data_IF_232195478737
#
_entry.id   IF_232195478737
#
_cell.length_a   1.000
_cell.length_b   1.000
_cell.length_c   1.000
_cell.angle_alpha   90.00
_cell.angle_beta   90.00
_cell.angle_gamma   90.00
#
_symmetry.space_group_name_H-M   'P 1'
#
loop_
_entity.id
_entity.type
_entity.pdbx_description
1 polymer ?
#
# COMPACT_ATOMS: atom_id res chain seq x y z
N UNK A 1 -14.61 -5.50 4.25
CA UNK A 1 -15.70 -5.66 4.08
C UNK A 1 -16.74 -5.21 4.76
N UNK A 2 -16.69 -4.48 6.10
CA UNK A 2 -17.82 -3.73 6.75
C UNK A 2 -17.91 -2.33 5.13
N UNK A 3 -17.10 -1.93 5.21
CA UNK A 3 -16.64 -0.22 5.04
C UNK A 3 -17.71 -0.58 2.88
N UNK A 4 -17.28 -1.85 2.38
CA UNK A 4 -17.40 -1.96 0.97
C UNK A 4 -19.18 -2.25 1.19
N UNK A 5 -19.56 -3.20 2.05
CA UNK A 5 -21.28 -3.20 2.51
C UNK A 5 -21.91 -1.47 2.69
N UNK A 6 -21.54 -0.89 3.00
CA UNK A 6 -21.90 0.67 2.97
C UNK A 6 -21.39 1.73 1.63
N UNK A 7 -20.81 1.04 0.40
CA UNK A 7 -20.46 1.75 -0.88
C UNK A 7 -19.26 2.55 -0.39
N UNK A 8 -18.02 1.96 0.30
CA UNK A 8 -16.87 2.08 0.25
C UNK A 8 -16.13 1.95 -1.15
N UNK A 9 -15.64 2.25 -2.05
CA UNK A 9 -14.50 1.91 -2.79
C UNK A 9 -13.64 1.53 -2.48
N UNK A 10 -13.30 -0.19 -2.57
CA UNK A 10 -11.63 -0.06 -1.98
C UNK A 10 -10.53 -0.44 -2.74
N UNK A 11 -9.37 0.24 -1.76
CA UNK A 11 -8.24 -0.20 -2.31
C UNK A 11 -7.54 -1.26 -1.70
N UNK A 12 -6.93 -1.89 -1.74
CA UNK A 12 -6.02 -2.95 -1.26
C UNK A 12 -4.76 -3.67 -2.25
N UNK A 13 -4.31 -4.53 -1.53
CA UNK A 13 -3.46 -5.66 -1.54
C UNK A 13 -3.94 -7.19 -1.85
N UNK A 14 -3.29 -7.65 -2.70
CA UNK A 14 -4.11 -8.94 -3.77
C UNK A 14 -3.64 -10.03 -2.84
N UNK A 15 -4.26 -9.97 -1.57
CA UNK A 15 -3.79 -10.82 -0.08
C UNK A 15 -4.83 -11.63 0.13
N UNK A 16 -5.52 -12.48 1.17
CA UNK A 16 -5.97 -12.95 2.16
C UNK A 16 -7.65 -12.85 1.11
N UNK A 17 -9.14 -12.14 2.24
CA UNK A 17 -9.73 -11.99 1.51
C UNK A 17 -9.92 -10.93 0.65
N UNK A 18 -9.47 -10.28 0.46
CA UNK A 18 -9.41 -9.26 -0.92
C UNK A 18 -9.56 -10.39 -2.17
N UNK A 19 -8.63 -11.19 -2.58
CA UNK A 19 -8.68 -11.97 -3.41
C UNK A 19 -10.23 -12.46 -3.62
N UNK A 20 -10.31 -12.91 -2.99
CA UNK A 20 -12.37 -13.17 -3.09
C UNK A 20 -13.13 -12.18 -3.61
N UNK A 21 -12.92 -11.02 -2.83
CA UNK A 21 -13.57 -10.20 -2.64
C UNK A 21 -13.62 -9.17 -4.47
N UNK A 22 -12.14 -9.49 -4.86
CA UNK A 22 -11.62 -8.62 -6.30
C UNK A 22 -12.51 -9.49 -6.97
N UNK A 23 -12.80 -11.11 -7.12
CA UNK A 23 -13.32 -11.85 -7.59
C UNK A 23 -14.97 -11.62 -8.00
N UNK A 24 -15.53 -11.61 -6.77
CA UNK A 24 -16.75 -11.07 -6.41
C UNK A 24 -17.61 -9.80 -7.31
N UNK A 25 -16.91 -8.88 -6.99
CA UNK A 25 -16.87 -7.43 -7.20
C UNK A 25 -17.04 -7.45 -8.19
N UNK A 26 -15.55 -8.04 -9.23
CA UNK A 26 -14.95 -7.89 -10.57
C UNK A 26 -13.92 -6.55 -10.49
N UNK A 27 -12.76 -6.55 -11.12
CA UNK A 27 -11.78 -5.70 -11.43
C UNK A 27 -12.16 -4.26 -11.46
N UNK A 28 -12.94 -3.76 -12.41
CA UNK A 28 -13.63 -2.79 -12.57
C UNK A 28 -14.24 -1.62 -11.23
N UNK A 29 -14.52 -2.49 -9.77
CA UNK A 29 -15.08 -1.84 -8.96
C UNK A 29 -14.40 -1.85 -7.67
N UNK A 30 -13.25 -2.62 -7.84
CA UNK A 30 -11.86 -2.24 -6.90
C UNK A 30 -10.24 -2.15 -7.48
N UNK A 31 -9.94 -1.62 -6.86
CA UNK A 31 -8.36 -1.21 -7.01
C UNK A 31 -7.65 -2.14 -6.17
N UNK A 32 -6.49 -3.06 -7.12
CA UNK A 32 -5.57 -3.56 -6.78
C UNK A 32 -4.68 -3.09 -6.38
N UNK A 33 -3.11 -2.78 -5.51
CA UNK A 33 -2.02 -3.02 -6.08
C UNK A 33 -0.75 -3.81 -5.29
N UNK A 34 0.21 -3.86 -5.60
CA UNK A 34 1.14 -4.67 -4.91
C UNK A 34 1.50 -6.12 -5.56
N UNK A 35 2.55 -6.69 -4.91
CA UNK A 35 2.76 -8.24 -5.32
C UNK A 35 1.84 -9.13 -5.07
N UNK A 36 1.85 -10.17 -5.59
CA UNK A 36 0.93 -11.09 -5.53
C UNK A 36 1.46 -12.28 -4.39
N UNK A 37 0.21 -13.34 -3.78
CA UNK A 37 0.92 -13.39 -2.97
C UNK A 37 1.93 -14.65 -2.86
N UNK A 38 2.01 -15.13 -3.75
CA UNK A 38 2.72 -16.38 -4.48
C UNK A 38 4.18 -15.84 -5.21
N UNK A 39 4.27 -14.28 -5.37
CA UNK A 39 5.95 -13.73 -5.53
C UNK A 39 6.02 -13.39 -4.16
N UNK A 40 5.19 -12.73 -2.85
CA UNK A 40 6.01 -12.56 -1.66
C UNK A 40 6.34 -13.41 -0.96
N UNK A 41 5.55 -15.33 -0.91
CA UNK A 41 6.04 -15.88 -0.71
C UNK A 41 7.73 -16.21 -1.05
N UNK A 42 7.71 -16.25 -2.50
CA UNK A 42 8.84 -16.88 -3.26
C UNK A 42 10.11 -16.00 -2.71
N UNK A 43 9.76 -14.32 -2.61
CA UNK A 43 10.73 -13.74 -2.06
C UNK A 43 11.30 -14.03 -0.49
N UNK A 44 10.23 -14.24 0.50
CA UNK A 44 10.36 -14.90 1.65
C UNK A 44 11.30 -16.41 1.76
N UNK A 45 11.17 -17.17 1.00
CA UNK A 45 11.81 -18.73 0.30
C UNK A 45 13.40 -18.88 0.17
N UNK A 46 13.14 -17.46 -0.55
CA UNK A 46 14.39 -17.30 -1.83
C UNK A 46 15.27 -16.53 -0.84
N UNK A 47 14.75 -16.05 0.09
CA UNK A 47 15.32 -14.48 1.03
C UNK A 47 15.81 -13.20 -0.17
N UNK A 48 15.06 -13.41 -1.14
CA UNK A 48 15.22 -12.64 -2.53
C UNK A 48 15.31 -11.20 -2.19
N UNK A 49 14.07 -10.60 -0.87
CA UNK A 49 14.17 -9.23 -0.34
C UNK A 49 14.98 -8.44 -0.14
N UNK A 50 15.46 -7.61 -0.59
CA UNK A 50 16.09 -6.61 -0.01
C UNK A 50 15.93 -5.10 0.14
N UNK A 51 15.42 -5.44 1.61
CA UNK A 51 15.03 -3.84 1.89
C UNK A 51 15.96 -2.45 1.48
N UNK A 52 16.90 -2.42 1.32
CA UNK A 52 18.02 -1.71 1.41
C UNK A 52 17.94 -0.66 -0.48
N UNK A 53 17.86 -2.35 -1.42
CA UNK A 53 17.61 -1.77 -2.74
C UNK A 53 16.23 -0.25 -2.92
N UNK A 54 15.25 -1.03 -2.10
CA UNK A 54 13.98 -0.41 -1.91
C UNK A 54 14.68 0.56 -1.23
N UNK A 55 14.58 1.00 -0.27
CA UNK A 55 14.58 1.98 0.48
C UNK A 55 15.25 3.13 -0.51
N UNK A 56 16.54 2.62 -0.59
CA UNK A 56 17.32 4.00 -1.37
C UNK A 56 16.92 4.08 -2.76
N UNK A 57 15.67 3.77 -2.94
CA UNK A 57 15.12 4.57 -4.51
C UNK A 57 14.71 6.13 -4.18
N UNK A 58 15.28 6.81 -5.15
CA UNK A 58 14.81 8.60 -5.12
C UNK A 58 13.63 8.67 -4.73
N UNK A 59 12.63 7.94 -4.95
CA UNK A 59 11.09 8.30 -4.45
C UNK A 59 10.77 7.91 -3.37
N UNK A 60 11.25 6.47 -2.89
CA UNK A 60 10.46 5.86 -1.71
C UNK A 60 11.54 6.85 -0.60
N UNK A 61 12.78 6.85 -0.44
CA UNK A 61 13.77 7.11 0.48
C UNK A 61 13.07 8.99 1.33
N UNK A 62 12.63 9.90 0.54
CA UNK A 62 12.19 10.67 1.02
C UNK A 62 11.11 10.45 2.37
N UNK A 63 10.18 9.63 1.54
CA UNK A 63 8.52 9.65 1.79
C UNK A 63 9.22 8.79 3.00
N UNK A 64 9.89 7.40 3.19
CA UNK A 64 10.23 7.00 4.12
C UNK A 64 10.88 7.78 5.66
N UNK A 65 12.00 8.65 5.27
CA UNK A 65 12.71 9.49 6.22
C UNK A 65 11.99 10.80 6.53
N UNK A 66 10.60 10.62 5.91
CA UNK A 66 9.65 11.85 6.38
C UNK A 66 9.23 11.70 7.76
N UNK A 67 9.41 10.53 8.00
CA UNK A 67 8.53 9.75 9.61
C UNK A 67 9.72 10.16 10.29
N UNK A 68 10.56 10.77 10.35
CA UNK A 68 11.77 11.45 11.21
C UNK A 68 12.45 12.66 11.21
N UNK A 69 10.97 13.48 10.28
CA UNK A 69 11.53 14.42 10.23
C UNK A 69 11.05 15.70 11.20
N UNK A 70 11.24 16.50 11.83
CA UNK A 70 10.62 17.58 12.68
C UNK A 70 9.84 18.02 13.02
N UNK A 71 9.20 17.74 11.99
CA UNK A 71 7.66 18.21 11.28
C UNK A 71 6.77 17.24 11.79
N UNK A 72 7.00 15.89 11.57
CA UNK A 72 6.10 14.89 11.46
C UNK A 72 6.15 14.36 13.46
N UNK A 73 7.74 14.05 13.60
CA UNK A 73 8.03 14.05 15.04
C UNK A 73 7.00 14.75 15.75
N UNK A 74 7.10 16.34 15.64
CA UNK A 74 5.96 17.43 16.51
C UNK A 74 4.68 16.58 16.43
N UNK A 75 4.12 15.75 15.73
CA UNK A 75 3.05 15.29 15.72
C UNK A 75 2.38 13.71 16.40
N UNK A 76 3.66 13.22 16.08
CA UNK A 76 3.54 12.03 16.94
C UNK A 76 4.58 11.84 18.29
N UNK A 77 4.55 10.63 18.39
CA UNK A 77 5.42 10.29 19.37
C UNK A 77 6.94 9.85 18.60
N UNK A 78 8.03 11.03 19.11
CA UNK A 78 9.52 10.22 18.62
C UNK A 78 10.00 8.95 18.48
N UNK A 79 10.11 8.23 19.62
CA UNK A 79 10.45 7.19 19.89
C UNK A 79 9.76 5.57 18.95
N UNK A 80 8.32 6.10 18.82
CA UNK A 80 7.53 5.11 18.00
C UNK A 80 7.51 5.61 16.51
N UNK A 81 8.27 7.08 15.98
CA UNK A 81 7.95 6.63 14.86
C UNK A 81 9.71 6.55 14.25
N UNK A 82 11.06 6.79 14.79
CA UNK A 82 11.88 5.74 14.91
C UNK A 82 12.24 4.78 15.01
N UNK A 83 11.54 3.69 15.70
CA UNK A 83 11.16 2.62 15.33
C UNK A 83 10.65 2.41 14.52
N UNK A 84 9.28 2.32 13.98
CA UNK A 84 9.07 2.61 12.99
C UNK A 84 9.93 2.79 11.24
N UNK A 85 10.46 4.21 11.32
CA UNK A 85 11.26 4.09 10.33
C UNK A 85 12.43 3.21 10.41
N UNK A 86 13.27 2.92 11.56
CA UNK A 86 13.97 1.33 11.53
C UNK A 86 13.95 0.33 10.99
N UNK A 87 12.88 -0.23 11.80
CA UNK A 87 12.34 -1.14 10.88
C UNK A 87 12.10 -1.28 9.35
N UNK A 88 11.40 0.15 8.84
CA UNK A 88 11.14 -0.21 7.67
C UNK A 88 12.52 0.18 7.03
N UNK A 89 13.55 0.46 7.44
CA UNK A 89 14.71 0.37 6.71
C UNK A 89 15.47 -0.43 6.72
N UNK A 90 15.15 -1.50 7.75
CA UNK A 90 16.28 -2.46 8.12
C UNK A 90 15.31 -4.38 7.74
N UNK A 91 14.05 -3.91 8.25
CA UNK A 91 13.50 -5.64 8.22
C UNK A 91 11.91 -5.70 7.38
N UNK A 92 11.81 -4.58 6.86
CA UNK A 92 10.36 -4.45 6.46
C UNK A 92 9.77 -5.81 6.57
N UNK A 93 9.27 -6.42 7.02
CA UNK A 93 8.58 -7.68 7.64
C UNK A 93 7.55 -7.60 6.25
N UNK A 94 7.27 -6.67 5.88
CA UNK A 94 5.41 -6.61 5.13
C UNK A 94 5.71 -6.46 3.85
N UNK A 95 7.26 -6.56 3.20
CA UNK A 95 7.72 -5.70 2.29
C UNK A 95 6.77 -4.44 1.55
N UNK A 96 6.45 -3.65 2.72
CA UNK A 96 5.95 -2.43 2.80
C UNK A 96 6.68 -1.69 1.44
N UNK A 97 8.20 -1.35 1.33
CA UNK A 97 8.53 -0.56 0.33
C UNK A 97 8.41 -1.15 -0.83
N UNK A 98 8.29 -2.79 -1.08
CA UNK A 98 8.10 -3.27 -2.12
C UNK A 98 6.97 -2.69 -3.00
N UNK A 99 5.68 -2.49 -1.93
CA UNK A 99 4.51 -2.42 -2.87
C UNK A 99 4.27 -1.00 -2.98
N UNK A 100 5.14 -0.03 -2.02
CA UNK A 100 5.00 1.13 -2.43
C UNK A 100 4.77 2.57 -3.26
N UNK A 101 5.77 2.02 -4.44
CA UNK A 101 5.26 2.58 -5.85
C UNK A 101 3.97 2.05 -6.19
N UNK A 102 3.32 1.23 -6.25
CA UNK A 102 2.25 0.29 -6.19
C UNK A 102 1.10 1.06 -6.25
N UNK A 103 1.28 1.35 -4.86
CA UNK A 103 0.47 2.09 -3.87
C UNK A 103 0.46 3.43 -4.47
N UNK A 104 1.27 3.87 -4.62
CA UNK A 104 1.05 5.48 -5.34
C UNK A 104 0.19 5.64 -6.35
N UNK A 105 1.09 4.77 -7.34
CA UNK A 105 0.23 5.00 -8.77
C UNK A 105 -1.43 4.69 -8.81
N UNK A 106 -1.60 3.27 -8.08
CA UNK A 106 -3.13 3.53 -7.90
C UNK A 106 -3.79 4.09 -6.57
N UNK A 107 -3.11 5.12 -5.90
CA UNK A 107 -3.67 6.18 -5.52
C UNK A 107 -4.27 7.21 -6.11
N UNK A 108 -3.21 7.64 -7.45
CA UNK A 108 -3.18 8.52 -8.21
C UNK A 108 -4.32 7.98 -9.11
N UNK A 109 -4.43 6.97 -9.90
CA UNK A 109 -5.43 6.70 -10.49
C UNK A 109 -7.05 6.64 -9.98
N UNK A 110 -6.80 6.26 -8.19
CA UNK A 110 -8.04 6.60 -7.58
C UNK A 110 -8.90 7.82 -7.53
N UNK A 111 -7.77 9.29 -7.52
CA UNK A 111 -8.31 10.62 -7.65
C UNK A 111 -8.67 10.41 -8.58
N UNK A 112 -8.36 10.02 -10.05
CA UNK A 112 -8.18 10.35 -11.19
C UNK A 112 -9.93 10.07 -11.79
N UNK A 113 -9.96 8.74 -11.19
CA UNK A 113 -11.19 8.29 -11.76
C UNK A 113 -12.54 8.91 -10.48
N UNK A 114 -12.36 9.36 -9.17
CA UNK A 114 -13.27 10.12 -8.73
C UNK A 114 -13.51 11.36 -9.29
N UNK A 115 -13.03 11.72 -9.99
CA UNK A 115 -13.59 13.30 -10.72
C UNK A 115 -14.40 12.46 -11.70
N UNK A 116 -14.57 11.30 -12.07
CA UNK A 116 -15.94 10.64 -12.67
C UNK A 116 -17.35 10.37 -11.96
N UNK A 117 -17.62 11.07 -11.33
CA UNK A 117 -18.73 10.86 -10.22
C UNK A 117 -19.79 9.77 -10.72
N UNK A 118 -20.19 10.04 -12.09
CA UNK A 118 -21.14 8.84 -12.12
C UNK A 118 -20.53 7.53 -12.16
N UNK A 119 -19.07 7.07 -12.69
CA UNK A 119 -18.99 6.02 -12.76
C UNK A 119 -18.27 5.75 -11.97
N UNK A 120 -17.53 6.95 -10.77
CA UNK A 120 -17.67 6.29 -9.33
C UNK A 120 -18.58 5.65 -8.39
N UNK A 121 -19.86 6.36 -8.50
CA UNK A 121 -21.23 5.59 -8.26
C UNK A 121 -21.81 4.56 -8.44
N UNK A 122 -21.31 4.18 -9.56
CA UNK A 122 -21.76 2.65 -10.36
C UNK A 122 -20.69 1.84 -9.15
N UNK A 123 -18.97 2.41 -8.71
CA UNK A 123 -18.57 0.88 -8.19
C UNK A 123 -19.12 1.20 -6.67
N UNK A 124 -19.58 1.71 -6.27
CA UNK A 124 -20.16 1.70 -4.29
C UNK A 124 -21.36 1.48 -4.52
N UNK A 125 -21.94 0.85 -6.06
CA UNK A 125 -23.18 -0.10 -5.58
C UNK A 125 -22.96 -1.12 -6.12
#
# INVERSE_FOLDING_TARGET
>A
MKFMLNGAVTVCTVDGANVEIADLVGEKNIYTFGASSDEVVNLYECKGYKVQEFYEKPEIKPLVDFLISPEFISLGNEGRLERLHKNLCSEDWFMTLLDLEAYIATKERVFDDYEDRRSWLQKSL
#
